data_IF_400959412867
#
_entry.id   IF_400959412867
#
_cell.length_a   1.000
_cell.length_b   1.000
_cell.length_c   1.000
_cell.angle_alpha   90.00
_cell.angle_beta   90.00
_cell.angle_gamma   90.00
#
_symmetry.space_group_name_H-M   'P 1'
#
loop_
_entity.id
_entity.type
_entity.pdbx_description
1 polymer ?
#
# COMPACT_ATOMS: atom_id res chain seq x y z
N UNK A 1 -50.89 -10.58 -25.22
CA UNK A 1 -49.68 -9.06 -25.09
C UNK A 1 -48.93 -8.93 -23.85
N UNK A 2 -49.63 -9.03 -22.71
CA UNK A 2 -49.22 -8.62 -21.11
C UNK A 2 -48.14 -9.38 -20.99
N UNK A 3 -48.06 -10.66 -20.74
CA UNK A 3 -47.46 -12.18 -20.40
C UNK A 3 -46.04 -11.92 -21.31
N UNK A 4 -46.06 -11.77 -22.25
CA UNK A 4 -44.94 -12.12 -23.28
C UNK A 4 -43.76 -11.12 -23.00
N UNK A 5 -44.38 -9.43 -22.97
CA UNK A 5 -43.83 -8.73 -22.72
C UNK A 5 -42.73 -8.40 -21.43
N UNK A 6 -43.95 -9.19 -20.16
CA UNK A 6 -43.61 -9.47 -18.83
C UNK A 6 -42.26 -10.31 -18.80
N UNK A 7 -42.30 -11.22 -19.83
CA UNK A 7 -41.18 -12.63 -19.81
C UNK A 7 -40.06 -11.66 -20.79
N UNK A 8 -39.98 -11.01 -21.24
CA UNK A 8 -39.00 -10.40 -21.88
C UNK A 8 -38.29 -9.02 -21.10
N UNK A 9 -38.90 -8.42 -20.66
CA UNK A 9 -38.48 -7.70 -19.18
C UNK A 9 -37.86 -8.44 -18.62
N UNK A 10 -38.06 -9.62 -17.65
CA UNK A 10 -37.63 -10.08 -16.92
C UNK A 10 -36.25 -10.80 -17.30
N UNK A 11 -36.03 -11.36 -18.38
CA UNK A 11 -35.05 -11.91 -19.16
C UNK A 11 -33.42 -10.82 -19.40
N UNK A 12 -34.71 -9.90 -19.63
CA UNK A 12 -33.74 -8.54 -20.06
C UNK A 12 -33.27 -8.03 -18.55
N UNK A 13 -33.77 -7.89 -17.60
CA UNK A 13 -33.39 -7.59 -16.17
C UNK A 13 -32.26 -8.36 -16.01
N UNK A 14 -32.55 -9.61 -15.59
CA UNK A 14 -31.64 -10.80 -15.42
C UNK A 14 -29.98 -10.91 -16.56
N UNK A 15 -30.47 -10.50 -17.85
CA UNK A 15 -29.16 -10.57 -18.87
C UNK A 15 -28.79 -9.01 -18.20
N UNK A 16 -29.24 -8.25 -17.53
CA UNK A 16 -28.31 -6.91 -17.57
C UNK A 16 -27.67 -7.30 -15.90
N UNK A 17 -28.69 -8.12 -15.05
CA UNK A 17 -28.09 -8.17 -13.67
C UNK A 17 -26.94 -8.98 -14.06
N UNK A 18 -26.74 -10.16 -15.02
CA UNK A 18 -25.36 -10.96 -15.28
C UNK A 18 -24.22 -10.14 -15.55
N UNK A 19 -24.95 -9.03 -16.34
CA UNK A 19 -24.19 -7.90 -16.69
C UNK A 19 -23.44 -7.03 -15.97
N UNK A 20 -24.06 -6.38 -15.22
CA UNK A 20 -24.14 -5.48 -13.87
C UNK A 20 -22.77 -6.09 -13.19
N UNK A 21 -21.38 -5.35 -12.57
CA UNK A 21 -20.85 -5.40 -12.04
C UNK A 21 -21.40 -6.62 -10.78
N UNK A 22 -21.01 -7.47 -10.25
CA UNK A 22 -21.31 -7.66 -8.97
C UNK A 22 -21.65 -6.85 -7.45
N UNK A 23 -22.63 -6.87 -7.26
CA UNK A 23 -23.00 -5.40 -6.14
C UNK A 23 -22.17 -6.12 -5.16
N UNK A 24 -21.05 -5.51 -4.72
CA UNK A 24 -20.12 -6.10 -3.69
C UNK A 24 -21.48 -6.24 -2.61
N UNK A 25 -21.21 -7.73 -2.61
CA UNK A 25 -22.55 -8.40 -1.32
C UNK A 25 -21.75 -7.78 0.17
N UNK A 26 -22.70 -7.25 0.92
CA UNK A 26 -22.92 -7.05 1.77
C UNK A 26 -22.07 -7.43 2.96
N UNK A 27 -20.15 -6.51 3.05
CA UNK A 27 -19.27 -6.94 3.38
C UNK A 27 -18.97 -6.88 4.29
N UNK A 28 -19.17 -7.50 5.45
CA UNK A 28 -18.85 -7.35 7.18
C UNK A 28 -17.30 -6.55 7.48
N UNK A 29 -17.66 -4.95 7.50
CA UNK A 29 -16.44 -4.58 7.45
C UNK A 29 -16.25 -4.56 9.01
N UNK A 30 -16.50 -5.52 10.17
CA UNK A 30 -16.23 -4.96 11.46
C UNK A 30 -15.49 -6.77 11.49
N UNK A 31 -16.25 -7.69 10.43
CA UNK A 31 -15.49 -9.11 11.11
C UNK A 31 -14.08 -9.53 10.62
N UNK A 32 -13.23 -8.71 10.18
CA UNK A 32 -11.64 -8.99 9.58
C UNK A 32 -10.66 -8.16 10.29
N UNK A 33 -9.71 -8.46 10.03
CA UNK A 33 -8.18 -6.88 10.32
C UNK A 33 -7.99 -6.04 9.27
N UNK A 34 -8.61 -6.72 8.18
CA UNK A 34 -8.09 -6.30 6.65
C UNK A 34 -8.78 -6.83 5.58
N UNK A 35 -9.07 -5.92 4.53
CA UNK A 35 -9.72 -6.32 3.40
C UNK A 35 -8.87 -5.95 1.94
N UNK A 36 -9.29 -6.54 1.05
CA UNK A 36 -8.73 -6.06 -0.23
C UNK A 36 -9.91 -5.46 -1.15
N UNK A 37 -9.92 -4.13 -2.09
CA UNK A 37 -11.18 -4.07 -2.55
C UNK A 37 -10.26 -4.08 -4.30
N UNK A 38 -11.58 -4.29 -5.02
CA UNK A 38 -11.10 -4.63 -6.32
C UNK A 38 -12.31 -3.86 -6.93
N UNK A 39 -12.43 -4.11 -8.59
CA UNK A 39 -13.80 -3.68 -8.80
C UNK A 39 -14.65 -5.01 -8.99
N UNK A 40 -14.24 -6.08 -8.40
CA UNK A 40 -15.19 -6.96 -8.41
C UNK A 40 -15.68 -6.61 -6.37
N UNK A 41 -15.72 -6.17 -5.79
CA UNK A 41 -16.27 -5.78 -4.50
C UNK A 41 -14.81 -6.10 -3.38
N UNK A 42 -15.62 -5.99 -1.97
CA UNK A 42 -14.44 -6.53 -1.09
C UNK A 42 -14.34 -7.46 -0.57
N UNK A 43 -13.08 -7.90 -0.38
CA UNK A 43 -12.76 -9.59 0.28
C UNK A 43 -11.67 -9.58 1.36
N UNK A 44 -12.78 -10.19 2.62
CA UNK A 44 -12.13 -10.16 3.63
C UNK A 44 -10.37 -10.68 3.64
N UNK A 45 -9.63 -10.04 4.76
CA UNK A 45 -8.42 -11.08 4.59
C UNK A 45 -8.37 -11.52 6.34
N UNK A 46 -7.77 -12.44 6.75
CA UNK A 46 -8.08 -13.16 7.93
C UNK A 46 -6.79 -12.55 8.93
N UNK A 47 -5.73 -12.50 8.06
CA UNK A 47 -4.49 -11.77 8.95
C UNK A 47 -3.39 -11.06 7.64
N UNK A 48 -3.00 -10.10 8.37
CA UNK A 48 -2.25 -9.02 8.32
C UNK A 48 -0.44 -9.49 7.79
N UNK A 49 -0.44 -9.98 6.67
CA UNK A 49 1.09 -10.30 6.64
C UNK A 49 1.93 -9.36 6.37
N UNK A 50 2.89 -9.10 7.63
CA UNK A 50 4.01 -8.17 7.85
C UNK A 50 5.14 -8.93 8.88
N UNK A 51 6.16 -8.32 8.34
CA UNK A 51 7.40 -8.10 9.55
C UNK A 51 6.70 -7.72 10.50
N UNK A 52 7.62 -7.78 11.71
CA UNK A 52 7.15 -7.16 13.09
C UNK A 52 7.95 -5.34 12.93
N UNK A 53 7.19 -4.86 13.46
CA UNK A 53 7.94 -3.22 13.79
C UNK A 53 9.42 -3.24 13.80
N UNK A 54 9.62 -3.81 14.70
CA UNK A 54 11.23 -3.97 15.35
C UNK A 54 11.56 -4.54 14.75
N UNK A 55 11.55 -5.37 13.30
CA UNK A 55 12.28 -5.87 12.29
C UNK A 55 12.62 -5.38 11.05
N UNK A 56 11.55 -3.80 11.12
CA UNK A 56 11.97 -3.05 10.25
C UNK A 56 13.09 -1.82 10.46
N UNK A 57 14.09 -2.42 10.14
CA UNK A 57 15.46 -1.68 10.32
C UNK A 57 15.58 -0.80 9.14
N UNK A 58 16.57 0.65 9.80
CA UNK A 58 17.15 1.57 9.01
C UNK A 58 15.62 2.54 8.83
N UNK A 59 14.93 2.49 9.32
CA UNK A 59 13.65 3.51 8.78
C UNK A 59 12.60 4.02 10.03
N UNK A 60 13.87 3.85 11.00
CA UNK A 60 13.36 3.95 12.80
C UNK A 60 12.44 5.79 12.54
N UNK A 61 12.98 6.55 11.91
CA UNK A 61 12.07 8.39 12.07
C UNK A 61 10.91 7.86 11.21
N UNK A 62 10.65 6.61 10.01
CA UNK A 62 9.38 6.57 9.65
C UNK A 62 8.67 6.05 9.94
N UNK A 63 8.97 5.01 10.48
CA UNK A 63 7.81 3.81 11.66
C UNK A 63 7.57 4.50 12.60
N UNK A 64 8.06 5.69 13.36
CA UNK A 64 7.68 5.72 14.34
C UNK A 64 6.48 7.36 13.59
N UNK A 65 6.67 8.12 13.00
CA UNK A 65 5.69 8.83 12.03
C UNK A 65 4.76 7.69 11.71
N UNK A 66 4.98 7.15 10.92
CA UNK A 66 3.79 6.11 10.62
C UNK A 66 2.76 5.68 11.57
N UNK A 67 3.76 5.24 12.98
CA UNK A 67 3.07 4.76 14.17
C UNK A 67 2.05 5.26 14.31
N UNK A 68 2.84 7.02 15.05
CA UNK A 68 2.33 8.18 15.90
C UNK A 68 0.84 8.51 15.41
N UNK A 69 0.99 8.54 13.39
CA UNK A 69 -0.60 8.43 12.58
C UNK A 69 -0.99 7.64 12.89
N UNK A 70 -1.12 6.36 12.38
CA UNK A 70 -2.43 5.41 12.03
C UNK A 70 -3.10 5.13 13.35
N UNK A 71 -2.11 5.39 14.91
CA UNK A 71 -3.14 5.23 16.02
C UNK A 71 -3.93 6.10 16.81
N UNK A 72 -3.40 7.69 15.87
CA UNK A 72 -4.25 8.58 16.08
C UNK A 72 -5.92 8.41 15.33
N UNK A 73 -5.60 7.60 14.31
CA UNK A 73 -6.75 7.40 13.69
C UNK A 73 -7.27 6.08 14.15
N UNK A 74 -6.79 5.34 14.68
CA UNK A 74 -7.26 3.92 15.25
C UNK A 74 -8.29 4.30 16.92
N UNK A 75 -7.69 5.50 17.56
CA UNK A 75 -8.06 5.99 18.35
C UNK A 75 -9.60 7.17 18.30
N UNK A 76 -9.94 7.51 16.48
CA UNK A 76 -10.61 8.12 16.74
C UNK A 76 -10.54 9.48 15.91
N UNK A 77 -9.06 10.02 16.33
CA UNK A 77 -8.52 11.19 16.27
C UNK A 77 -8.42 11.86 15.41
N UNK A 78 -7.54 13.24 15.06
CA UNK A 78 -7.28 13.85 14.01
C UNK A 78 -6.09 13.24 13.01
N UNK A 79 -6.10 12.92 12.14
CA UNK A 79 -4.76 12.14 11.46
C UNK A 79 -4.66 12.63 9.88
N UNK A 80 -3.06 12.37 9.10
CA UNK A 80 -2.59 12.78 8.27
C UNK A 80 -3.10 11.64 7.00
N UNK A 81 -3.18 12.06 5.69
CA UNK A 81 -2.97 11.03 4.75
C UNK A 81 -1.51 11.29 4.66
N UNK A 82 -0.77 10.03 4.04
CA UNK A 82 0.37 9.96 3.99
C UNK A 82 0.58 9.31 2.62
N UNK A 83 1.92 9.74 2.06
CA UNK A 83 2.51 9.99 1.30
C UNK A 83 4.00 9.13 1.25
N UNK A 84 4.09 7.63 0.93
CA UNK A 84 5.53 6.54 1.13
C UNK A 84 6.50 6.96 0.09
N UNK A 85 7.37 7.66 -0.37
CA UNK A 85 7.90 7.27 -1.57
C UNK A 85 9.58 7.09 -1.25
N UNK A 86 10.11 6.58 -2.45
CA UNK A 86 11.51 6.49 -2.62
C UNK A 86 11.76 5.13 -2.80
N UNK A 87 13.23 4.81 -2.65
CA UNK A 87 13.49 3.22 -3.02
C UNK A 87 12.82 2.55 -2.94
N UNK A 88 12.63 0.80 -4.08
CA UNK A 88 12.35 0.35 -4.12
C UNK A 88 13.02 -0.91 -3.01
N UNK A 89 12.22 -1.70 -2.04
CA UNK A 89 12.63 -3.03 -1.20
C UNK A 89 13.18 -2.31 0.12
N UNK A 90 12.76 -1.02 0.44
CA UNK A 90 13.36 -0.19 1.72
C UNK A 90 11.63 -0.36 2.82
N UNK A 91 11.35 -1.30 2.45
CA UNK A 91 10.01 -1.70 3.46
C UNK A 91 8.62 -0.17 3.48
N UNK A 92 8.30 0.35 2.08
CA UNK A 92 7.28 0.87 2.41
C UNK A 92 5.97 0.88 2.52
N UNK A 93 5.70 -0.46 1.91
CA UNK A 93 4.18 -1.39 2.35
C UNK A 93 4.87 -2.20 2.91
N UNK A 94 5.55 -2.57 3.41
CA UNK A 94 5.60 -3.59 4.91
C UNK A 94 5.64 -2.58 6.02
N UNK A 95 5.86 -1.36 6.14
CA UNK A 95 5.85 -0.28 7.50
C UNK A 95 4.39 -0.17 7.54
N UNK A 96 3.86 -0.02 6.57
CA UNK A 96 2.36 0.29 6.61
C UNK A 96 1.23 -0.95 7.18
N UNK A 97 1.59 -1.98 6.74
CA UNK A 97 0.99 -3.99 6.94
C UNK A 97 1.53 -3.66 8.41
N UNK A 98 3.11 -3.43 8.47
CA UNK A 98 3.37 -3.89 10.22
C UNK A 98 2.81 -2.91 11.64
N UNK A 99 2.65 -1.64 10.98
CA UNK A 99 1.86 -0.71 11.67
C UNK A 99 0.65 -0.69 12.02
N UNK A 100 -0.76 -1.10 10.89
CA UNK A 100 -1.40 -1.68 11.37
C UNK A 100 -1.81 -2.71 12.22
N UNK A 101 -0.84 -3.96 11.76
CA UNK A 101 -1.38 -5.03 12.77
C UNK A 101 -0.97 -4.69 13.76
N UNK A 102 0.51 -3.86 14.43
CA UNK A 102 0.94 -4.10 15.57
C UNK A 102 0.12 -2.88 16.23
N UNK A 103 -0.85 -2.06 16.20
CA UNK A 103 -2.16 -0.83 16.60
C UNK A 103 -3.25 -2.05 16.89
N UNK A 104 -3.47 -3.35 15.78
CA UNK A 104 -4.44 -3.96 16.51
C UNK A 104 -4.38 -4.84 17.25
N UNK A 105 -2.94 -4.80 17.84
CA UNK A 105 -2.75 -6.10 19.01
C UNK A 105 -2.88 -5.07 20.40
N UNK A 106 -3.35 -4.09 20.51
CA UNK A 106 -4.28 -3.17 21.50
C UNK A 106 -5.60 -3.39 21.18
N UNK A 107 -5.77 -3.92 22.20
CA UNK A 107 -7.72 -4.73 22.25
C UNK A 107 -8.59 -3.35 22.20
N UNK A 108 -8.35 -1.35 22.47
CA UNK A 108 -8.60 -0.81 22.11
C UNK A 108 -8.97 -0.47 20.91
N UNK A 109 -8.44 -0.25 20.12
CA UNK A 109 -8.28 0.04 18.58
C UNK A 109 -9.04 -0.30 18.00
N UNK A 110 -9.92 0.31 16.86
CA UNK A 110 -11.16 0.06 16.45
C UNK A 110 -10.34 0.33 14.33
N UNK A 111 -9.56 -0.41 14.28
CA UNK A 111 -8.74 -0.12 12.79
C UNK A 111 -8.74 -1.11 12.15
N UNK A 112 -9.17 -1.10 11.02
CA UNK A 112 -8.72 -1.97 9.83
C UNK A 112 -7.91 -2.07 8.74
N UNK A 113 -7.09 -2.50 7.85
CA UNK A 113 -6.62 -1.77 6.53
C UNK A 113 -7.70 -2.76 5.24
N UNK A 114 -7.41 -1.57 4.57
CA UNK A 114 -8.04 -1.45 3.45
C UNK A 114 -7.11 -1.74 2.52
N UNK A 115 -6.80 -2.75 1.31
CA UNK A 115 -6.20 -2.39 0.28
C UNK A 115 -6.67 -2.66 -1.11
N UNK A 116 -6.07 -1.15 -1.65
CA UNK A 116 -7.20 -1.05 -3.28
C UNK A 116 -6.25 -1.45 -3.66
N UNK A 117 -6.95 -2.34 -4.84
CA UNK A 117 -6.17 -2.83 -6.28
C UNK A 117 -6.38 -1.57 -7.08
N UNK A 118 -5.30 -1.82 -8.01
CA UNK A 118 -4.89 -0.32 -9.01
C UNK A 118 -6.02 -0.15 -9.92
N UNK A 119 -6.70 -1.31 -10.41
CA UNK A 119 -7.47 -1.34 -11.50
C UNK A 119 -9.12 -0.57 -10.88
N UNK A 120 -9.24 -0.56 -9.12
CA UNK A 120 -10.27 -0.11 -8.78
C UNK A 120 -10.41 1.35 -7.91
N UNK A 121 -9.07 2.07 -8.65
CA UNK A 121 -8.85 3.13 -7.99
C UNK A 121 -10.07 4.14 -8.52
N UNK A 122 -10.74 4.27 -9.35
CA UNK A 122 -11.81 4.91 -9.94
C UNK A 122 -13.04 4.75 -8.63
N UNK A 123 -12.44 4.08 -7.91
CA UNK A 123 -14.30 3.61 -7.31
C UNK A 123 -14.08 3.85 -5.58
N UNK A 124 -12.85 4.69 -5.59
CA UNK A 124 -12.20 5.46 -3.99
C UNK A 124 -13.63 6.14 -3.55
N UNK A 125 -14.10 6.62 -4.33
CA UNK A 125 -15.19 7.97 -3.51
C UNK A 125 -16.40 6.51 -3.38
N UNK A 126 -16.86 5.63 -3.75
CA UNK A 126 -17.67 4.86 -3.70
C UNK A 126 -17.35 3.72 -2.37
N UNK A 127 -16.25 3.75 -2.04
CA UNK A 127 -15.33 2.94 -1.25
C UNK A 127 -15.39 3.84 0.34
N UNK A 128 -15.24 4.87 0.05
CA UNK A 128 -15.28 5.82 1.32
C UNK A 128 -16.50 6.31 1.84
N UNK A 129 -17.77 6.39 0.73
CA UNK A 129 -18.71 6.80 1.31
C UNK A 129 -19.25 4.94 2.13
N UNK A 130 -18.83 4.24 1.81
CA UNK A 130 -19.37 2.72 2.41
C UNK A 130 -18.85 2.75 4.04
N UNK A 131 -17.67 2.97 4.00
CA UNK A 131 -16.58 3.18 5.07
C UNK A 131 -16.91 3.83 6.19
N UNK A 132 -17.43 4.84 5.69
CA UNK A 132 -17.84 6.61 6.24
C UNK A 132 -19.05 5.87 7.07
N UNK A 133 -20.07 5.35 6.57
CA UNK A 133 -21.23 4.60 7.60
C UNK A 133 -20.65 3.60 8.81
N UNK A 134 -19.52 2.96 8.61
CA UNK A 134 -19.45 1.85 9.85
C UNK A 134 -18.31 2.28 11.08
N UNK A 135 -19.26 1.92 11.97
CA UNK A 135 -18.21 2.52 13.29
C UNK A 135 -16.70 1.83 13.24
N UNK A 136 -16.37 2.34 12.56
CA UNK A 136 -14.68 1.65 12.78
C UNK A 136 -13.56 2.89 12.20
N UNK A 137 -12.55 2.55 12.31
CA UNK A 137 -11.42 3.24 11.46
C UNK A 137 -10.98 2.85 10.65
N UNK A 138 -10.40 2.99 9.32
CA UNK A 138 -10.21 2.73 8.46
C UNK A 138 -8.61 3.45 7.79
N UNK A 139 -7.68 2.56 7.50
CA UNK A 139 -6.67 2.75 6.71
C UNK A 139 -6.55 2.05 5.40
N UNK A 140 -6.66 2.82 4.60
CA UNK A 140 -7.07 2.77 2.57
C UNK A 140 -5.74 2.83 2.44
N UNK A 141 -5.28 1.96 1.71
CA UNK A 141 -4.02 1.52 1.24
C UNK A 141 -3.55 1.27 -0.15
N UNK A 142 -2.46 1.68 -0.98
CA UNK A 142 -2.99 2.04 -2.38
C UNK A 142 -1.10 1.85 -2.46
N UNK A 143 -0.71 0.61 -2.76
CA UNK A 143 0.58 0.12 -3.18
C UNK A 143 0.83 0.56 -4.45
N UNK A 144 2.44 0.65 -4.73
CA UNK A 144 3.36 1.08 -5.92
C UNK A 144 2.13 1.73 -7.06
N UNK A 145 1.93 2.42 -6.48
CA UNK A 145 1.57 3.85 -7.58
C UNK A 145 2.57 4.06 -8.72
N UNK A 146 2.72 3.34 -9.87
CA UNK A 146 3.60 3.44 -10.57
C UNK A 146 3.80 4.12 -11.67
N UNK A 147 5.02 4.38 -12.28
CA UNK A 147 5.23 5.34 -13.15
C UNK A 147 5.39 5.03 -14.70
N UNK A 148 4.90 5.46 -15.75
CA UNK A 148 4.36 5.21 -16.88
C UNK A 148 3.10 6.08 -17.48
N UNK A 149 2.63 5.92 -18.61
CA UNK A 149 1.27 6.88 -19.48
C UNK A 149 0.03 6.04 -18.58
N UNK A 150 -0.18 5.20 -18.17
CA UNK A 150 -1.48 4.70 -17.55
C UNK A 150 -1.39 5.30 -15.89
N UNK A 151 -0.03 5.02 -15.08
CA UNK A 151 0.31 5.67 -13.80
C UNK A 151 0.54 7.13 -13.48
N UNK A 152 0.78 7.94 -14.87
CA UNK A 152 0.20 9.43 -14.49
C UNK A 152 -1.12 9.72 -14.67
N UNK A 153 -1.76 9.02 -15.42
CA UNK A 153 -3.26 8.83 -15.14
C UNK A 153 -3.64 8.70 -14.21
N UNK A 154 -3.42 7.73 -12.87
CA UNK A 154 -3.70 7.53 -11.97
C UNK A 154 -3.34 8.76 -10.60
N UNK A 155 -1.69 8.74 -10.97
CA UNK A 155 -1.47 9.60 -9.92
C UNK A 155 -2.29 11.20 -10.15
N UNK A 156 -2.66 11.63 -11.83
CA UNK A 156 -3.31 12.94 -11.61
C UNK A 156 -4.75 12.23 -11.34
N UNK A 157 -5.41 11.13 -11.40
CA UNK A 157 -6.97 11.52 -10.67
C UNK A 157 -6.79 11.57 -9.41
N UNK A 158 -5.97 10.60 -8.05
CA UNK A 158 -5.68 10.79 -7.45
C UNK A 158 -5.62 12.22 -6.93
N UNK A 159 -4.68 12.89 -7.52
CA UNK A 159 -4.55 14.30 -7.10
C UNK A 159 -5.69 15.12 -7.12
N UNK A 160 -6.52 14.67 -8.27
CA UNK A 160 -7.62 15.90 -8.74
C UNK A 160 -8.53 15.29 -7.52
N UNK A 161 -8.66 13.88 -6.90
CA UNK A 161 -10.13 13.92 -5.76
C UNK A 161 -9.12 14.47 -4.53
N UNK A 162 -8.05 14.54 -4.27
CA UNK A 162 -7.47 15.34 -3.20
C UNK A 162 -7.69 16.60 -2.99
N UNK A 163 -7.62 17.02 -4.19
CA UNK A 163 -8.01 18.74 -4.78
C UNK A 163 -9.28 19.19 -4.25
N UNK A 164 -10.05 18.51 -3.70
CA UNK A 164 -11.32 18.74 -3.18
C UNK A 164 -12.93 18.24 -5.00
N UNK A 165 -12.88 17.06 -4.27
CA UNK A 165 -13.90 16.66 -4.93
C UNK A 165 -15.06 17.03 -3.85
N UNK A 166 -16.16 16.95 -4.39
CA UNK A 166 -17.59 17.56 -3.89
C UNK A 166 -17.65 16.97 -2.26
N UNK A 167 -17.76 15.72 -2.19
CA UNK A 167 -17.69 14.45 -1.33
C UNK A 167 -16.68 14.94 -0.33
N UNK A 168 -16.79 15.29 1.10
CA UNK A 168 -16.36 15.15 2.04
C UNK A 168 -15.73 13.86 2.57
N UNK A 169 -14.31 13.76 2.40
CA UNK A 169 -13.37 12.51 3.35
C UNK A 169 -14.23 12.23 4.37
N UNK A 170 -14.63 11.15 5.02
CA UNK A 170 -15.05 10.78 6.32
C UNK A 170 -13.70 10.97 7.02
N UNK A 171 -14.10 11.14 8.18
CA UNK A 171 -13.25 11.25 9.45
C UNK A 171 -12.55 10.09 10.08
N UNK A 172 -13.27 8.67 9.54
CA UNK A 172 -12.83 7.68 10.11
C UNK A 172 -12.00 7.43 9.11
N UNK A 173 -11.33 7.79 8.30
CA UNK A 173 -11.07 7.17 7.42
C UNK A 173 -9.52 7.73 6.51
N UNK A 174 -8.48 7.69 6.12
CA UNK A 174 -7.18 8.20 5.91
C UNK A 174 -6.71 7.44 4.92
N UNK A 175 -5.58 7.82 3.96
CA UNK A 175 -5.06 7.52 2.65
C UNK A 175 -3.58 7.24 3.09
N UNK A 176 -3.01 6.19 2.67
CA UNK A 176 -2.05 5.28 2.80
C UNK A 176 -1.19 5.22 1.69
N UNK A 177 -0.59 5.37 0.60
CA UNK A 177 -0.32 5.83 -0.79
C UNK A 177 1.68 5.13 -0.92
N UNK A 178 1.97 4.39 -1.50
CA UNK A 178 3.38 3.83 -1.78
C UNK A 178 3.33 4.27 -3.15
N UNK A 179 5.16 4.95 -3.35
CA UNK A 179 5.03 5.18 -4.82
C UNK A 179 6.65 5.08 -4.71
N UNK A 180 7.26 4.56 -6.18
CA UNK A 180 8.79 4.20 -6.64
C UNK A 180 9.55 5.86 -7.08
N UNK A 181 10.21 6.30 -6.26
CA UNK A 181 10.89 7.52 -6.82
C UNK A 181 11.80 7.21 -8.01
N UNK A 182 12.02 6.10 -9.04
CA UNK A 182 12.93 5.79 -9.73
C UNK A 182 11.91 6.22 -11.34
N UNK A 183 11.09 6.93 -11.61
CA UNK A 183 11.11 7.82 -13.03
C UNK A 183 11.14 9.59 -12.63
N UNK A 184 12.05 9.42 -11.74
CA UNK A 184 12.29 11.22 -11.25
C UNK A 184 13.29 11.30 -11.97
N UNK A 185 14.67 10.57 -12.04
CA UNK A 185 16.20 10.63 -12.08
C UNK A 185 16.56 9.90 -13.37
N UNK A 186 15.98 8.45 -13.24
CA UNK A 186 16.90 7.78 -14.64
C UNK A 186 16.62 7.90 -16.32
N UNK A 187 15.48 9.06 -16.25
CA UNK A 187 15.01 9.25 -17.77
C UNK A 187 15.85 10.45 -18.82
N UNK A 188 17.24 11.19 -18.10
CA UNK A 188 18.13 11.76 -18.38
C UNK A 188 18.63 11.14 -19.07
N UNK A 189 19.07 9.83 -19.36
CA UNK A 189 19.96 8.88 -20.12
C UNK A 189 19.66 8.25 -21.54
N UNK A 190 18.07 8.68 -21.92
CA UNK A 190 17.94 7.65 -23.25
C UNK A 190 16.18 7.54 -23.29
N UNK A 191 15.52 8.00 -23.72
CA UNK A 191 14.45 7.75 -24.52
C UNK A 191 14.02 9.05 -25.51
N UNK A 192 14.60 9.13 -26.71
CA UNK A 192 13.74 10.32 -27.43
C UNK A 192 12.06 9.18 -28.15
N UNK A 193 11.40 8.91 -27.09
CA UNK A 193 10.05 8.74 -27.76
C UNK A 193 8.86 8.74 -26.43
N UNK A 194 7.69 9.82 -26.58
CA UNK A 194 6.97 9.98 -25.78
C UNK A 194 6.57 10.89 -25.70
N UNK A 195 4.99 11.50 -25.59
CA UNK A 195 4.75 13.06 -25.55
C UNK A 195 4.30 13.64 -24.39
N UNK A 196 4.94 13.44 -23.61
CA UNK A 196 5.07 13.52 -21.69
C UNK A 196 6.31 14.37 -21.64
N UNK A 197 6.53 15.53 -21.41
CA UNK A 197 7.57 16.78 -20.61
C UNK A 197 8.13 15.74 -19.64
N UNK A 198 9.16 15.20 -19.41
CA UNK A 198 9.86 14.92 -17.95
C UNK A 198 9.58 15.58 -17.07
N UNK A 199 9.72 17.61 -17.34
CA UNK A 199 9.16 18.56 -15.91
C UNK A 199 7.93 18.31 -15.52
N UNK A 200 6.85 17.99 -16.56
CA UNK A 200 5.48 18.10 -16.62
C UNK A 200 5.46 17.03 -15.18
N UNK A 201 5.89 15.75 -15.84
CA UNK A 201 5.73 14.83 -14.49
C UNK A 201 6.26 14.52 -13.20
N UNK A 202 7.23 15.74 -12.80
CA UNK A 202 8.00 16.11 -11.48
C UNK A 202 6.66 17.21 -11.15
N UNK A 203 6.33 18.07 -11.95
CA UNK A 203 5.27 19.21 -11.09
C UNK A 203 4.48 18.23 -10.55
N UNK A 204 3.68 17.07 -11.92
CA UNK A 204 2.39 16.55 -11.37
C UNK A 204 2.58 15.58 -9.94
N UNK A 205 3.92 15.37 -9.74
CA UNK A 205 4.16 14.28 -8.62
C UNK A 205 4.53 14.99 -7.40
N UNK A 206 5.09 16.70 -7.63
CA UNK A 206 4.92 17.48 -6.36
C UNK A 206 3.82 17.93 -6.06
N UNK A 207 3.11 18.59 -7.16
CA UNK A 207 1.56 18.91 -6.59
C UNK A 207 0.49 17.85 -6.06
N UNK A 208 0.75 16.42 -6.56
CA UNK A 208 0.51 15.30 -5.59
C UNK A 208 0.68 15.06 -3.96
N UNK A 209 1.89 15.28 -4.06
CA UNK A 209 3.01 15.27 -2.85
C UNK A 209 2.47 16.18 -1.67
N UNK A 210 2.27 17.70 -1.96
CA UNK A 210 1.63 18.90 -1.37
C UNK A 210 0.28 18.39 -0.94
N UNK A 211 -0.58 17.43 -1.43
CA UNK A 211 -1.59 17.34 -0.48
C UNK A 211 -1.53 16.18 0.44
N UNK A 212 -0.68 15.51 0.44
CA UNK A 212 -0.50 14.72 1.71
C UNK A 212 0.32 15.19 3.07
N UNK A 213 -0.48 15.30 4.08
CA UNK A 213 -0.15 15.67 5.23
C UNK A 213 0.87 15.30 5.95
N UNK A 214 1.43 13.91 5.18
CA UNK A 214 2.61 13.56 5.46
C UNK A 214 3.29 12.82 4.63
N UNK A 215 4.30 13.16 3.96
CA UNK A 215 5.42 12.82 2.56
C UNK A 215 6.86 12.12 3.72
N UNK A 216 6.74 11.28 3.21
CA UNK A 216 7.69 10.34 3.94
C UNK A 216 9.06 9.44 2.77
N UNK A 217 10.18 9.93 2.63
CA UNK A 217 11.37 9.14 1.86
C UNK A 217 11.69 8.28 2.99
N UNK A 218 11.85 7.25 1.70
CA UNK A 218 12.54 5.95 1.77
C UNK A 218 13.85 6.40 1.22
N UNK A 219 14.97 6.25 1.56
CA UNK A 219 16.41 6.16 0.64
C UNK A 219 16.88 4.96 0.76
N UNK A 220 17.96 4.99 -0.42
CA UNK A 220 18.40 3.62 -0.84
C UNK A 220 19.26 3.34 0.18
N UNK A 221 19.39 1.83 0.34
CA UNK A 221 20.14 1.51 1.54
C UNK A 221 21.79 1.37 1.52
N UNK A 222 22.75 2.20 2.63
CA UNK A 222 23.81 1.78 2.64
C UNK A 222 24.21 0.42 2.77
N UNK A 223 25.16 0.32 2.79
CA UNK A 223 25.82 -1.00 3.59
C UNK A 223 25.70 -1.31 4.68
N UNK A 224 25.53 -0.66 5.21
CA UNK A 224 25.92 -0.91 6.96
C UNK A 224 24.51 -0.92 6.91
N UNK A 225 23.34 -0.13 6.26
CA UNK A 225 21.71 -0.41 6.89
C UNK A 225 21.40 -2.12 6.23
N UNK A 226 22.01 -2.13 5.02
CA UNK A 226 21.78 -3.73 4.56
C UNK A 226 22.35 -4.95 5.43
N UNK A 227 23.34 -4.80 6.00
CA UNK A 227 24.21 -5.26 7.59
C UNK A 227 23.28 -5.22 8.55
N UNK A 228 22.85 -4.03 8.71
CA UNK A 228 21.98 -4.46 10.07
C UNK A 228 20.40 -5.08 9.79
N UNK A 229 20.02 -4.54 8.57
CA UNK A 229 18.62 -5.50 8.76
C UNK A 229 18.63 -6.98 8.23
N UNK A 230 19.83 -7.64 7.62
CA UNK A 230 20.35 -9.03 7.74
C UNK A 230 20.65 -9.30 9.03
N UNK A 231 21.47 -8.68 9.91
CA UNK A 231 21.71 -8.76 11.07
C UNK A 231 20.18 -9.27 11.98
N UNK A 232 19.18 -8.03 11.77
CA UNK A 232 17.89 -8.01 11.97
C UNK A 232 17.13 -9.35 11.99
N UNK A 233 17.47 -9.68 10.34
CA UNK A 233 16.57 -10.97 10.03
C UNK A 233 16.85 -12.25 10.82
N UNK A 234 18.75 -12.38 10.78
CA UNK A 234 19.72 -13.53 11.83
C UNK A 234 19.27 -13.63 13.20
N UNK A 235 19.34 -12.66 13.72
CA UNK A 235 19.20 -12.62 15.17
C UNK A 235 17.55 -13.07 15.22
N UNK A 236 16.77 -12.87 14.44
CA UNK A 236 15.03 -13.15 14.75
C UNK A 236 15.42 -14.87 14.91
N UNK A 237 16.03 -14.79 13.61
CA UNK A 237 15.81 -16.88 13.30
C UNK A 237 16.82 -17.55 14.21
N UNK A 238 17.70 -17.01 15.28
CA UNK A 238 18.51 -17.77 15.76
C UNK A 238 19.70 -18.22 14.76
N UNK A 239 19.93 -17.24 13.25
CA UNK A 239 21.01 -17.82 12.53
C UNK A 239 22.20 -17.17 12.36
N UNK A 240 23.44 -17.56 12.59
CA UNK A 240 24.97 -17.11 12.33
C UNK A 240 24.75 -16.98 10.64
N UNK A 241 25.52 -15.57 10.57
CA UNK A 241 25.92 -15.30 8.93
C UNK A 241 27.24 -14.51 9.15
N UNK A 242 28.13 -15.00 7.81
CA UNK A 242 29.10 -14.02 7.61
C UNK A 242 28.68 -12.85 6.96
N UNK A 243 29.70 -11.72 6.90
CA UNK A 243 29.41 -10.41 6.31
C UNK A 243 29.75 -10.52 5.04
N UNK A 244 30.67 -11.18 4.78
CA UNK A 244 31.70 -11.08 3.15
C UNK A 244 29.94 -11.85 2.11
N UNK A 245 29.28 -12.81 2.69
CA UNK A 245 28.45 -13.71 2.08
C UNK A 245 27.30 -12.97 2.04
N UNK A 246 26.49 -11.63 3.10
CA UNK A 246 25.68 -11.54 2.42
C UNK A 246 25.80 -10.33 1.61
N UNK A 247 26.56 -9.54 1.39
CA UNK A 247 27.60 -8.60 0.68
C UNK A 247 27.76 -9.24 -0.78
N UNK A 248 28.55 -10.57 -0.84
CA UNK A 248 28.10 -11.16 -2.44
C UNK A 248 26.90 -11.41 -2.76
N UNK A 249 25.75 -11.91 -1.78
CA UNK A 249 24.44 -12.37 -2.16
C UNK A 249 23.74 -10.90 -3.15
N UNK A 250 24.05 -9.92 -1.92
CA UNK A 250 23.22 -8.32 -2.91
C UNK A 250 24.09 -8.11 -3.99
N UNK A 251 25.13 -8.21 -4.14
CA UNK A 251 26.48 -8.04 -5.34
C UNK A 251 25.67 -8.67 -6.65
N UNK A 252 25.24 -10.17 -6.13
CA UNK A 252 24.33 -11.12 -7.22
C UNK A 252 23.04 -10.44 -7.68
N UNK A 253 22.79 -10.48 -6.86
CA UNK A 253 21.02 -9.71 -7.12
C UNK A 253 20.90 -8.33 -7.56
N UNK A 254 22.24 -7.63 -7.71
CA UNK A 254 22.29 -5.99 -8.21
C UNK A 254 21.55 -4.55 -6.80
N UNK A 255 21.22 -5.58 -5.70
CA UNK A 255 20.86 -4.59 -5.28
C UNK A 255 21.03 -4.93 -3.83
N UNK A 256 20.88 -3.66 -2.91
CA UNK A 256 21.38 -3.54 -1.19
C UNK A 256 19.66 -2.82 -0.84
N UNK A 257 18.96 -3.75 -0.23
CA UNK A 257 17.19 -3.53 -0.02
C UNK A 257 17.08 -4.35 1.09
N UNK A 258 16.18 -4.11 2.15
CA UNK A 258 15.41 -5.11 2.55
C UNK A 258 14.94 -5.98 2.62
N UNK A 259 14.46 -6.38 1.32
CA UNK A 259 13.92 -7.31 0.52
C UNK A 259 14.70 -7.93 0.12
N UNK A 260 16.09 -7.57 -0.65
CA UNK A 260 17.46 -8.70 -0.66
C UNK A 260 17.63 -9.23 0.54
N UNK A 261 17.68 -8.13 1.44
CA UNK A 261 18.03 -8.83 2.87
C UNK A 261 17.28 -10.25 3.72
N UNK A 262 15.94 -10.00 3.40
CA UNK A 262 14.68 -11.09 3.30
C UNK A 262 14.90 -12.22 3.30
N UNK A 263 15.53 -12.17 1.75
CA UNK A 263 15.43 -13.15 0.23
C UNK A 263 16.89 -14.23 0.97
N UNK A 264 17.92 -12.94 1.64
CA UNK A 264 19.00 -13.69 1.89
C UNK A 264 18.83 -14.62 3.38
N UNK A 265 17.55 -13.74 4.52
CA UNK A 265 17.66 -14.78 5.81
C UNK A 265 16.76 -16.11 5.08
N UNK A 266 15.99 -15.92 4.13
CA UNK A 266 15.56 -17.04 4.04
C UNK A 266 16.57 -18.36 3.32
N UNK A 267 17.14 -17.87 2.59
CA UNK A 267 19.00 -18.96 2.06
C UNK A 267 19.14 -19.12 3.08
N UNK A 268 19.40 -18.69 4.35
CA UNK A 268 20.10 -19.18 5.73
C UNK A 268 19.42 -19.71 6.32
N UNK A 269 17.84 -19.57 7.01
CA UNK A 269 16.90 -20.54 7.07
C UNK A 269 17.12 -21.63 6.56
N UNK A 270 16.61 -22.18 4.93
CA UNK A 270 16.60 -23.25 4.11
C UNK A 270 18.27 -23.87 4.42
N UNK A 271 19.46 -23.25 4.42
CA UNK A 271 20.43 -24.22 4.58
C UNK A 271 20.44 -24.51 6.20
N UNK A 272 19.88 -24.31 7.13
CA UNK A 272 19.61 -24.39 8.77
C UNK A 272 18.50 -25.35 8.86
N UNK A 273 17.80 -25.72 7.72
CA UNK A 273 16.62 -26.98 7.43
C UNK A 273 15.38 -26.43 8.25
N UNK A 274 15.26 -24.66 8.49
CA UNK A 274 14.56 -24.49 9.61
C UNK A 274 13.29 -23.63 8.29
N UNK A 275 12.06 -23.92 9.25
CA UNK A 275 10.29 -23.21 7.97
C UNK A 275 10.50 -21.72 8.83
N UNK A 276 10.06 -20.73 7.83
CA UNK A 276 9.25 -19.33 7.97
C UNK A 276 8.04 -19.28 8.21
#
# INVERSE_FOLDING_TARGET
MGRERNRLLTRIADALERLAPRQSGDTDWLAAPAYVWTQGGARPVDAIKAPRLEQLRGIDRQKRIVHENVQRLADGHAAHDMLLWGARGMGKSAVVRATVRDVQEDRRSSIALVQVASDALAELPCLFSVLGRVERNFLVYIDDLGFGEEAGVQARRLRSWLDGGVEARPANVRLAVTSNRRAIVEREAGAQDGSLNPRDAIDDQLALADRFGLSLGFHACSQDDYLDIVRGYADALGLAFETEDALEWARQRGSRSGRTAWQFANELAGRAGQSL
#
